data_IF_007721354315
#
_entry.id   IF_007721354315
#
_cell.length_a   1.000
_cell.length_b   1.000
_cell.length_c   1.000
_cell.angle_alpha   90.00
_cell.angle_beta   90.00
_cell.angle_gamma   90.00
#
_symmetry.space_group_name_H-M   'P 1'
#
loop_
_entity.id
_entity.type
_entity.pdbx_description
1 polymer ?
#
# COMPACT_ATOMS: atom_id res chain seq x y z
N UNK A 1 -20.56 7.29 24.96
CA UNK A 1 -19.91 6.16 24.98
C UNK A 1 -18.88 5.82 23.68
N UNK A 2 -17.54 6.44 23.48
CA UNK A 2 -17.00 5.67 22.69
C UNK A 2 -16.87 4.52 22.61
N UNK A 3 -17.40 3.88 20.67
CA UNK A 3 -17.06 2.55 20.88
C UNK A 3 -15.60 2.46 20.20
N UNK A 4 -15.54 0.94 20.64
CA UNK A 4 -14.19 0.02 21.09
C UNK A 4 -13.63 0.08 19.15
N UNK A 5 -12.13 0.15 18.99
CA UNK A 5 -11.40 0.02 17.69
C UNK A 5 -12.26 -1.41 17.10
N UNK A 6 -11.78 -2.53 18.14
CA UNK A 6 -12.55 -3.60 17.27
C UNK A 6 -13.91 -3.58 17.19
N UNK A 7 -14.88 -2.69 18.04
CA UNK A 7 -15.93 -2.82 17.17
C UNK A 7 -16.05 -1.70 16.12
N UNK A 8 -15.45 -0.63 15.99
CA UNK A 8 -15.12 -0.09 14.65
C UNK A 8 -14.76 -0.75 13.40
N UNK A 9 -13.66 -1.61 13.74
CA UNK A 9 -13.45 -2.83 12.82
C UNK A 9 -14.38 -3.76 12.38
N UNK A 10 -15.01 -4.16 13.25
CA UNK A 10 -16.27 -5.24 13.18
C UNK A 10 -17.47 -4.05 12.40
N UNK A 11 -17.40 -3.14 12.53
CA UNK A 11 -18.59 -2.24 11.90
C UNK A 11 -17.97 -1.98 10.26
N UNK A 12 -16.81 -1.93 10.07
CA UNK A 12 -16.13 -0.84 8.70
C UNK A 12 -16.26 -2.66 8.28
N UNK A 13 -15.83 -3.77 8.73
CA UNK A 13 -16.18 -4.97 7.67
C UNK A 13 -17.47 -5.21 7.72
N UNK A 14 -18.62 -5.24 8.27
CA UNK A 14 -20.01 -5.79 8.41
C UNK A 14 -20.69 -4.92 7.03
N UNK A 15 -20.40 -3.24 7.28
CA UNK A 15 -20.58 -2.84 6.00
C UNK A 15 -20.02 -3.10 5.07
N UNK A 16 -18.24 -3.37 4.38
CA UNK A 16 -18.23 -3.44 3.76
C UNK A 16 -18.79 -5.11 3.19
N UNK A 17 -19.14 -6.19 3.61
CA UNK A 17 -20.12 -7.58 3.04
C UNK A 17 -21.96 -6.81 3.02
N UNK A 18 -22.39 -5.71 3.65
CA UNK A 18 -23.44 -5.28 3.31
C UNK A 18 -23.09 -4.57 1.96
N UNK A 19 -22.26 -3.80 1.68
CA UNK A 19 -21.99 -3.14 0.37
C UNK A 19 -21.76 -4.21 -0.63
N UNK A 20 -21.15 -5.14 -0.62
CA UNK A 20 -20.98 -6.41 -1.74
C UNK A 20 -22.46 -6.57 -1.91
N UNK A 21 -23.23 -7.37 -0.53
CA UNK A 21 -24.99 -7.86 -1.05
C UNK A 21 -25.95 -6.36 -2.04
N UNK A 22 -25.47 -5.10 -1.74
CA UNK A 22 -26.51 -4.22 -2.49
C UNK A 22 -25.49 -3.79 -3.65
N UNK A 23 -24.63 -4.08 -4.29
CA UNK A 23 -23.89 -3.84 -5.50
C UNK A 23 -24.21 -5.27 -5.85
N UNK A 24 -24.40 -6.54 -5.52
CA UNK A 24 -25.17 -7.57 -6.08
C UNK A 24 -26.25 -7.84 -6.46
N UNK A 25 -27.04 -6.80 -6.04
CA UNK A 25 -28.66 -6.48 -5.77
C UNK A 25 -28.68 -5.45 -6.93
N UNK A 26 -28.17 -4.24 -7.33
CA UNK A 26 -28.11 -3.43 -8.30
C UNK A 26 -28.49 -2.47 -7.58
N UNK A 27 -29.25 -2.54 -6.38
CA UNK A 27 -29.29 -1.37 -5.38
C UNK A 27 -28.44 0.01 -5.30
N UNK A 28 -29.35 0.48 -5.81
CA UNK A 28 -28.48 2.33 -6.47
C UNK A 28 -28.20 2.79 -4.89
N UNK A 29 -29.65 2.81 -4.35
CA UNK A 29 -30.16 3.86 -2.71
C UNK A 29 -29.36 3.23 -1.94
N UNK A 30 -29.60 1.83 -1.62
CA UNK A 30 -28.80 1.30 -0.60
C UNK A 30 -27.37 1.03 -0.82
N UNK A 31 -26.66 1.06 -1.67
CA UNK A 31 -25.26 1.57 -1.96
C UNK A 31 -24.45 3.00 -1.64
N UNK A 32 -25.59 4.08 -2.19
CA UNK A 32 -24.78 5.29 -1.91
C UNK A 32 -25.13 5.16 -0.14
N UNK A 33 -26.08 4.73 0.41
CA UNK A 33 -26.06 4.59 1.78
C UNK A 33 -25.06 4.10 2.67
N UNK A 34 -24.98 2.65 2.31
CA UNK A 34 -23.60 2.16 2.96
C UNK A 34 -22.52 2.99 2.47
N UNK A 35 -22.22 3.46 1.20
CA UNK A 35 -20.79 3.99 1.45
C UNK A 35 -20.76 5.70 2.14
N UNK A 36 -21.93 6.19 2.59
CA UNK A 36 -21.99 7.43 3.66
C UNK A 36 -21.23 7.01 5.31
N UNK A 37 -22.04 5.87 5.07
CA UNK A 37 -22.07 4.93 6.66
C UNK A 37 -20.45 4.63 6.86
N UNK A 38 -20.07 3.52 6.00
CA UNK A 38 -18.51 3.53 5.76
C UNK A 38 -17.60 4.78 5.44
N UNK A 39 -17.69 5.86 4.94
CA UNK A 39 -17.03 7.01 5.35
C UNK A 39 -17.12 7.63 6.90
N UNK A 40 -18.21 7.54 7.29
CA UNK A 40 -18.57 7.99 9.16
C UNK A 40 -17.61 6.86 9.77
N UNK A 41 -17.40 5.57 9.43
CA UNK A 41 -17.29 4.61 10.34
C UNK A 41 -15.50 4.92 10.06
N UNK A 42 -14.93 5.28 9.06
CA UNK A 42 -13.82 5.23 8.77
C UNK A 42 -13.02 6.72 9.22
N UNK A 43 -13.70 7.58 9.39
CA UNK A 43 -13.50 9.05 10.33
C UNK A 43 -14.07 8.54 11.31
N UNK A 44 -14.36 7.71 12.09
CA UNK A 44 -14.25 7.39 13.42
C UNK A 44 -13.44 6.62 13.84
N UNK A 45 -13.02 5.71 13.34
CA UNK A 45 -11.92 5.05 13.54
C UNK A 45 -10.41 5.81 14.05
N UNK A 46 -10.46 6.39 12.80
CA UNK A 46 -9.21 7.29 12.42
C UNK A 46 -9.17 8.06 13.33
N UNK A 47 -10.19 9.15 13.85
CA UNK A 47 -10.22 9.56 15.50
C UNK A 47 -10.29 8.77 16.93
N UNK A 48 -10.24 7.48 16.95
CA UNK A 48 -10.29 6.23 17.55
C UNK A 48 -8.69 6.45 17.84
N UNK A 49 -8.03 5.96 16.83
CA UNK A 49 -6.52 5.76 16.27
C UNK A 49 -6.10 7.07 16.97
N UNK A 50 -5.77 8.55 16.95
CA UNK A 50 -5.87 9.30 17.06
C UNK A 50 -5.49 9.46 18.66
N UNK A 51 -6.83 9.35 19.44
CA UNK A 51 -7.22 9.58 20.69
C UNK A 51 -6.02 8.17 21.66
N UNK A 52 -5.91 6.86 20.61
CA UNK A 52 -5.75 5.61 21.67
C UNK A 52 -3.88 5.87 21.45
N UNK A 53 -3.77 7.39 20.48
CA UNK A 53 -1.63 7.63 20.50
C UNK A 53 -1.29 8.61 21.48
N UNK A 54 -1.99 8.37 22.90
CA UNK A 54 -1.43 8.72 23.25
C UNK A 54 0.13 8.40 24.21
N UNK A 55 1.35 8.97 25.11
CA UNK A 55 2.22 8.44 25.47
C UNK A 55 2.46 7.22 26.00
N UNK A 56 2.81 6.26 25.54
CA UNK A 56 4.02 4.72 25.94
C UNK A 56 2.79 3.70 26.19
N UNK A 57 3.66 2.40 25.35
CA UNK A 57 3.28 1.30 25.63
C UNK A 57 2.96 0.82 27.05
N UNK A 58 2.54 -0.69 26.49
CA UNK A 58 3.26 -2.11 27.06
C UNK A 58 2.57 -2.97 26.88
N UNK A 59 2.86 -4.29 26.11
CA UNK A 59 2.35 -5.67 26.75
C UNK A 59 0.92 -6.05 26.08
N UNK A 60 1.84 -7.47 25.55
CA UNK A 60 0.37 -8.91 25.50
C UNK A 60 1.56 -10.31 25.68
N UNK A 61 0.87 -10.50 26.61
CA UNK A 61 1.07 -12.02 26.95
C UNK A 61 0.80 -13.33 25.81
N UNK A 62 1.51 -14.92 25.54
CA UNK A 62 1.25 -15.83 24.71
C UNK A 62 0.51 -16.68 25.52
N UNK A 63 -0.10 -17.43 24.27
CA UNK A 63 -0.15 -18.85 24.21
C UNK A 63 -1.36 -19.65 23.32
N UNK A 64 -1.36 -20.78 22.83
CA UNK A 64 -0.79 -21.73 22.88
C UNK A 64 -0.80 -22.87 21.75
N UNK A 65 -0.37 -24.47 21.83
CA UNK A 65 -0.30 -25.27 21.37
C UNK A 65 -1.32 -25.94 20.47
N UNK A 66 -1.83 -26.51 19.52
CA UNK A 66 -1.05 -28.05 19.27
C UNK A 66 -1.73 -28.98 18.01
N UNK A 67 -1.51 -29.86 17.57
CA UNK A 67 -1.43 -30.83 16.54
C UNK A 67 -1.78 -31.18 15.09
N UNK A 68 -1.29 -32.36 14.42
CA UNK A 68 -1.51 -33.07 13.77
C UNK A 68 -1.94 -34.49 14.25
N UNK A 69 -2.20 -35.32 12.66
CA UNK A 69 -2.95 -35.63 11.90
C UNK A 69 -4.55 -37.30 11.83
N UNK A 70 -4.97 -37.52 11.04
CA UNK A 70 -4.63 -38.05 9.81
C UNK A 70 -5.82 -38.63 8.54
N UNK A 71 -5.08 -38.71 7.78
CA UNK A 71 -5.47 -39.49 5.99
C UNK A 71 -6.88 -40.41 6.38
N UNK A 72 -7.80 -39.89 4.96
CA UNK A 72 -8.34 -40.93 4.17
C UNK A 72 -8.37 -40.39 2.42
N UNK A 73 -8.20 -41.30 1.72
CA UNK A 73 -8.41 -41.54 0.36
C UNK A 73 -9.95 -41.57 -0.13
N UNK A 74 -9.87 -40.85 -1.22
CA UNK A 74 -11.20 -40.80 -1.91
C UNK A 74 -11.16 -39.91 -3.36
N UNK A 75 -11.05 -39.98 -4.48
CA UNK A 75 -11.06 -39.60 -5.69
C UNK A 75 -13.09 -40.16 -6.57
N UNK A 76 -13.10 -40.03 -7.43
CA UNK A 76 -12.79 -38.36 -8.60
C UNK A 76 -13.39 -37.89 -9.15
N UNK A 77 -13.11 -36.87 -9.35
CA UNK A 77 -13.48 -36.01 -10.89
C UNK A 77 -12.37 -35.09 -11.31
N UNK A 78 -11.57 -35.47 -12.39
CA UNK A 78 -10.70 -34.45 -12.88
C UNK A 78 -11.67 -32.98 -13.06
N UNK A 79 -11.07 -31.91 -12.19
CA UNK A 79 -11.26 -30.76 -12.54
C UNK A 79 -9.58 -30.53 -12.12
N UNK A 80 -8.93 -29.97 -12.80
CA UNK A 80 -7.37 -29.52 -12.51
C UNK A 80 -7.35 -29.03 -11.59
N UNK A 81 -7.18 -29.27 -10.10
CA UNK A 81 -6.23 -28.92 -9.19
C UNK A 81 -5.13 -27.85 -9.81
N UNK A 82 -4.98 -26.39 -9.07
CA UNK A 82 -4.10 -25.58 -9.03
C UNK A 82 -3.09 -26.05 -8.18
N UNK A 83 -2.14 -26.24 -9.25
CA UNK A 83 -0.64 -26.49 -8.41
C UNK A 83 -0.38 -25.45 -7.55
N UNK A 84 -0.01 -26.08 -6.29
CA UNK A 84 0.24 -25.54 -5.02
C UNK A 84 1.05 -23.86 -5.41
N UNK A 85 0.26 -22.85 -5.52
CA UNK A 85 0.38 -21.64 -6.67
C UNK A 85 1.07 -20.83 -6.26
N UNK A 86 2.33 -20.49 -6.84
CA UNK A 86 3.13 -19.11 -6.60
C UNK A 86 2.26 -17.76 -6.08
N UNK A 87 2.63 -17.40 -5.04
CA UNK A 87 1.43 -16.12 -4.84
C UNK A 87 1.20 -15.28 -5.94
N UNK A 88 -0.07 -14.82 -6.27
CA UNK A 88 -0.26 -14.22 -7.36
C UNK A 88 0.57 -12.46 -7.45
N UNK A 89 1.10 -12.47 -8.28
CA UNK A 89 1.85 -11.41 -8.84
C UNK A 89 1.58 -9.86 -8.16
N UNK A 90 -0.39 -9.89 -7.81
CA UNK A 90 -0.75 -8.87 -7.23
C UNK A 90 -0.61 -8.60 -5.98
N UNK A 91 -0.60 -9.88 -5.27
CA UNK A 91 -0.09 -10.19 -4.05
C UNK A 91 1.59 -10.08 -3.28
N UNK A 92 2.43 -10.48 -4.54
CA UNK A 92 3.67 -9.83 -5.03
C UNK A 92 3.80 -8.30 -4.13
N UNK A 93 3.36 -7.67 -5.23
CA UNK A 93 3.47 -6.31 -4.98
C UNK A 93 3.00 -5.72 -4.11
N UNK A 94 1.41 -6.30 -3.46
CA UNK A 94 1.21 -5.42 -2.19
C UNK A 94 1.82 -5.67 -0.52
N UNK A 95 2.58 -7.01 -0.92
CA UNK A 95 3.41 -7.34 0.08
C UNK A 95 4.79 -6.10 0.05
N UNK A 96 5.40 -6.25 -1.21
CA UNK A 96 6.51 -4.96 -1.64
C UNK A 96 6.22 -3.90 -1.19
N UNK A 97 4.92 -3.16 -1.23
CA UNK A 97 4.83 -1.78 -1.49
C UNK A 97 4.08 -1.31 0.18
N UNK A 98 3.67 -2.37 0.94
CA UNK A 98 3.30 -2.86 2.74
C UNK A 98 4.70 -2.68 3.39
N UNK A 99 5.91 -3.42 2.90
CA UNK A 99 6.95 -3.66 3.17
C UNK A 99 7.58 -1.82 3.11
N UNK A 100 7.45 -1.55 2.01
CA UNK A 100 8.16 -0.20 1.55
C UNK A 100 7.47 0.58 2.42
N UNK A 101 6.71 0.86 2.49
CA UNK A 101 5.34 2.18 2.99
C UNK A 101 5.39 3.32 2.65
N UNK A 102 5.85 3.54 1.09
CA UNK A 102 5.13 4.69 0.14
C UNK A 102 5.27 4.32 -0.86
N UNK A 103 4.84 5.35 -2.13
CA UNK A 103 5.18 4.66 -3.62
C UNK A 103 5.99 4.38 -3.72
N UNK A 104 6.37 3.64 -5.08
CA UNK A 104 7.59 2.86 -5.50
C UNK A 104 7.82 2.31 -6.91
N UNK A 105 8.77 2.57 -7.89
CA UNK A 105 9.12 2.11 -9.11
C UNK A 105 8.84 0.41 -9.09
N UNK A 106 8.42 -0.03 -10.15
CA UNK A 106 8.38 -1.70 -10.34
C UNK A 106 9.83 -2.24 -10.13
N UNK A 107 11.38 -1.19 -10.15
CA UNK A 107 11.93 -1.99 -10.05
C UNK A 107 12.35 -1.76 -8.64
N UNK A 108 12.40 -1.18 -7.66
CA UNK A 108 12.39 -1.27 -6.17
C UNK A 108 11.19 -2.17 -5.76
N UNK A 109 10.22 -2.11 -6.29
CA UNK A 109 8.94 -3.39 -6.08
C UNK A 109 9.92 -5.08 -6.23
N UNK A 110 10.33 -4.94 -7.31
CA UNK A 110 10.81 -6.38 -7.41
C UNK A 110 12.42 -6.52 -6.52
N UNK A 111 12.68 -5.36 -6.41
CA UNK A 111 14.17 -5.38 -5.47
C UNK A 111 13.91 -5.61 -4.07
N UNK A 112 12.84 -5.11 -3.59
CA UNK A 112 12.43 -5.08 -2.49
C UNK A 112 11.96 -6.72 -1.87
N UNK A 113 10.86 -7.09 -3.08
CA UNK A 113 10.33 -8.57 -2.76
C UNK A 113 11.35 -9.59 -3.05
N UNK A 114 12.61 -9.75 -4.19
CA UNK A 114 13.55 -10.48 -4.00
C UNK A 114 14.33 -10.65 -2.92
N UNK A 115 14.42 -9.41 -2.25
CA UNK A 115 15.30 -9.54 -0.98
C UNK A 115 14.50 -9.85 0.59
N UNK A 116 13.32 -10.01 0.51
CA UNK A 116 12.82 -10.61 1.78
C UNK A 116 11.76 -11.80 1.30
N UNK A 117 11.49 -12.29 0.03
CA UNK A 117 10.26 -13.20 -0.26
C UNK A 117 11.30 -13.79 -1.16
N UNK A 118 11.00 -15.74 -1.16
CA UNK A 118 11.53 -16.66 -2.06
C UNK A 118 11.22 -16.99 -3.60
N UNK A 119 10.30 -16.21 -4.29
CA UNK A 119 9.69 -16.06 -5.34
C UNK A 119 10.06 -14.92 -5.78
N UNK A 120 10.75 -14.59 -7.43
CA UNK A 120 11.16 -13.94 -7.77
C UNK A 120 9.97 -13.01 -8.56
N UNK A 121 9.88 -11.86 -8.43
CA UNK A 121 9.03 -11.11 -9.00
C UNK A 121 9.63 -10.13 -10.20
N UNK A 122 8.82 -10.86 -11.33
CA UNK A 122 9.60 -11.12 -12.53
C UNK A 122 8.65 -9.54 -13.08
N UNK A 123 9.38 -8.33 -13.33
CA UNK A 123 8.92 -6.74 -13.49
C UNK A 123 7.90 -6.51 -14.88
N UNK A 124 8.57 -7.71 -15.70
CA UNK A 124 7.36 -7.52 -16.95
C UNK A 124 6.26 -8.04 -16.35
N UNK A 125 5.87 -8.49 -15.69
CA UNK A 125 4.39 -8.79 -15.34
C UNK A 125 3.77 -7.35 -15.01
N UNK A 126 4.53 -6.66 -14.49
CA UNK A 126 3.93 -5.19 -13.80
C UNK A 126 3.66 -3.97 -14.47
N UNK A 127 3.87 -4.37 -15.85
CA UNK A 127 3.51 -3.53 -17.21
C UNK A 127 2.25 -3.46 -17.51
N UNK A 128 1.25 -4.75 -17.18
CA UNK A 128 -0.23 -4.75 -17.53
C UNK A 128 -0.65 -4.50 -16.24
N UNK A 129 0.04 -4.89 -15.05
CA UNK A 129 -0.89 -4.58 -13.81
C UNK A 129 -1.87 -3.67 -13.56
N UNK A 130 -1.32 -2.30 -13.97
CA UNK A 130 -1.70 -0.91 -13.55
C UNK A 130 -3.31 -1.04 -14.35
N UNK A 131 -3.30 -1.58 -15.65
CA UNK A 131 -3.92 -1.82 -16.59
C UNK A 131 -5.31 -2.68 -16.28
N UNK A 132 -4.77 -3.70 -15.88
CA UNK A 132 -5.67 -4.97 -15.10
C UNK A 132 -6.51 -4.12 -14.05
N UNK A 133 -5.86 -3.50 -13.30
CA UNK A 133 -6.30 -3.14 -12.19
C UNK A 133 -7.59 -1.74 -12.47
N UNK A 134 -7.19 -0.93 -13.10
CA UNK A 134 -8.32 -0.07 -14.04
C UNK A 134 -9.32 -0.57 -13.95
N UNK A 135 -9.28 -1.44 -14.88
CA UNK A 135 -10.51 -2.37 -15.64
C UNK A 135 -11.20 -2.75 -14.65
N UNK A 136 -10.58 -3.70 -13.85
CA UNK A 136 -11.37 -4.44 -12.73
C UNK A 136 -11.84 -3.20 -11.95
N UNK A 137 -11.50 -2.44 -11.50
CA UNK A 137 -12.14 -1.20 -10.40
C UNK A 137 -13.25 -0.52 -11.55
N UNK A 138 -12.71 -0.37 -12.48
CA UNK A 138 -13.88 0.36 -13.41
C UNK A 138 -15.62 -1.01 -13.64
N UNK A 139 -14.89 -2.00 -13.80
CA UNK A 139 -15.86 -3.25 -13.99
C UNK A 139 -16.74 -3.37 -12.72
N UNK A 140 -16.28 -2.80 -11.08
CA UNK A 140 -16.65 -3.99 -9.94
C UNK A 140 -16.43 -3.08 -8.39
N UNK A 141 -16.15 -1.92 -8.79
CA UNK A 141 -15.76 -0.35 -8.02
C UNK A 141 -14.98 -1.27 -7.34
N UNK A 142 -15.17 -1.30 -6.03
CA UNK A 142 -15.00 -1.84 -4.33
C UNK A 142 -14.52 -3.17 -4.02
N UNK A 143 -15.09 -4.19 -5.11
CA UNK A 143 -15.18 -5.56 -4.91
C UNK A 143 -14.21 -6.37 -4.07
N UNK A 144 -13.01 -5.84 -4.31
CA UNK A 144 -11.47 -6.38 -3.79
C UNK A 144 -11.37 -5.37 -2.94
N UNK A 145 -10.64 -6.52 -1.38
CA UNK A 145 -10.07 -5.72 -0.40
C UNK A 145 -8.93 -4.46 -0.96
N UNK A 146 -7.86 -4.41 -1.45
CA UNK A 146 -7.08 -3.58 -2.11
C UNK A 146 -7.11 -3.61 -3.90
N UNK A 147 -6.78 -2.17 -4.15
CA UNK A 147 -6.27 -2.23 -5.95
C UNK A 147 -4.90 -1.73 -5.56
N UNK A 148 -3.65 -2.31 -6.78
CA UNK A 148 -2.72 -1.84 -6.98
C UNK A 148 -2.92 -0.50 -8.00
N UNK A 149 -2.80 0.93 -7.49
CA UNK A 149 -3.19 2.02 -8.15
C UNK A 149 -2.02 2.60 -8.49
N UNK A 150 -2.30 4.10 -9.32
CA UNK A 150 -1.34 4.67 -9.47
C UNK A 150 -1.37 5.60 -8.54
N UNK A 151 0.32 6.01 -8.44
CA UNK A 151 0.42 7.67 -7.13
C UNK A 151 0.30 8.52 -8.06
N UNK A 152 -0.24 10.08 -8.09
CA UNK A 152 -1.01 10.78 -8.43
C UNK A 152 0.10 12.41 -8.33
N UNK A 153 0.28 13.21 -9.58
CA UNK A 153 0.94 14.23 -9.55
C UNK A 153 0.34 15.62 -8.74
N UNK A 154 0.85 15.78 -8.19
CA UNK A 154 0.46 16.88 -7.18
C UNK A 154 -0.22 18.30 -8.04
N UNK A 155 0.22 18.58 -8.71
CA UNK A 155 -0.06 19.83 -9.53
C UNK A 155 -1.15 19.57 -10.90
N UNK A 156 -1.16 18.24 -11.51
CA UNK A 156 -2.27 17.87 -12.32
C UNK A 156 -3.07 16.72 -11.55
N UNK A 157 -3.10 15.92 -10.69
CA UNK A 157 -3.56 14.90 -10.74
C UNK A 157 -3.60 13.85 -11.38
N UNK A 158 -2.77 13.54 -12.12
CA UNK A 158 -2.64 12.59 -13.31
C UNK A 158 -1.25 11.30 -12.52
N UNK A 159 -1.45 10.30 -13.87
CA UNK A 159 -0.30 9.11 -13.04
C UNK A 159 0.98 9.75 -13.23
N UNK A 160 1.78 9.90 -11.71
CA UNK A 160 2.79 9.95 -11.43
C UNK A 160 3.53 8.86 -12.61
N UNK A 161 4.62 9.03 -13.22
CA UNK A 161 5.50 7.57 -14.68
C UNK A 161 5.95 6.80 -13.14
N UNK A 162 5.27 5.46 -13.63
CA UNK A 162 6.29 4.80 -13.62
C UNK A 162 5.92 4.30 -11.47
N UNK A 163 4.93 4.97 -10.95
CA UNK A 163 4.84 4.97 -9.51
C UNK A 163 3.84 3.87 -9.13
N UNK A 164 3.57 2.92 -8.74
CA UNK A 164 2.15 2.45 -8.14
C UNK A 164 2.63 2.61 -6.26
N UNK A 165 0.81 2.25 -6.17
CA UNK A 165 0.57 2.73 -4.90
C UNK A 165 -0.46 1.92 -4.29
N UNK A 166 -0.55 1.68 -3.07
CA UNK A 166 -2.17 1.01 -2.59
C UNK A 166 -3.28 1.78 -2.48
N UNK A 167 -4.28 1.09 -2.79
CA UNK A 167 -5.78 1.78 -2.33
C UNK A 167 -6.20 2.04 -1.13
N UNK A 168 -5.34 1.31 -0.34
CA UNK A 168 -5.51 1.62 0.76
C UNK A 168 -5.29 2.72 1.84
N UNK A 169 -3.87 3.20 0.67
CA UNK A 169 -3.14 4.12 1.60
C UNK A 169 -4.44 5.53 1.08
N UNK A 170 -4.43 6.80 2.40
CA UNK A 170 -4.81 7.86 2.01
C UNK A 170 -4.28 8.77 0.82
N UNK A 171 -5.26 9.09 0.28
CA UNK A 171 -4.82 9.95 -1.10
C UNK A 171 -3.47 10.67 -1.14
N UNK A 172 -3.43 11.60 -0.42
CA UNK A 172 -2.08 12.58 -0.01
C UNK A 172 -1.03 11.19 0.05
N UNK A 173 -0.90 10.17 0.95
CA UNK A 173 0.38 9.20 0.96
C UNK A 173 0.73 8.95 -0.50
N UNK A 174 -0.58 8.88 -1.29
CA UNK A 174 0.08 8.40 -2.68
C UNK A 174 0.17 9.41 -3.75
N UNK A 175 0.18 11.00 -3.45
CA UNK A 175 0.36 12.25 -4.19
C UNK A 175 1.59 12.24 -4.14
N UNK A 176 2.19 12.81 -5.51
CA UNK A 176 3.95 12.99 -5.36
C UNK A 176 3.61 14.64 -5.62
N UNK A 177 4.62 14.99 -4.62
CA UNK A 177 4.89 16.79 -4.52
C UNK A 177 6.59 16.69 -4.76
N UNK A 178 7.10 17.77 -5.24
CA UNK A 178 8.67 17.92 -5.18
C UNK A 178 9.53 17.47 -4.19
N UNK A 179 9.40 17.66 -3.19
CA UNK A 179 9.83 16.82 -2.24
C UNK A 179 9.42 15.38 -1.62
N UNK A 180 8.38 14.85 -2.42
CA UNK A 180 7.99 13.47 -1.93
C UNK A 180 9.08 12.42 -2.45
N UNK A 181 9.64 12.88 -3.49
CA UNK A 181 10.61 11.21 -3.99
C UNK A 181 11.85 11.56 -2.77
N UNK A 182 12.07 12.62 -2.17
CA UNK A 182 13.09 12.01 -0.93
C UNK A 182 12.54 11.93 0.01
N UNK A 183 11.18 11.91 0.36
CA UNK A 183 10.21 11.66 1.81
C UNK A 183 10.29 10.27 1.22
N UNK A 184 9.67 9.52 0.25
CA UNK A 184 9.45 7.79 0.07
C UNK A 184 10.54 7.31 -0.02
N UNK A 185 11.99 7.95 -0.45
CA UNK A 185 12.95 6.87 -0.51
C UNK A 185 13.07 6.74 1.25
N UNK A 186 13.29 7.95 1.73
CA UNK A 186 14.10 7.82 3.23
C UNK A 186 12.45 6.91 3.89
N UNK A 187 11.49 6.77 3.71
CA UNK A 187 10.36 5.92 4.24
C UNK A 187 10.46 4.34 3.75
N UNK A 188 11.04 3.99 2.00
CA UNK A 188 11.80 2.84 1.62
C UNK A 188 12.81 2.23 2.96
N UNK A 189 13.62 3.15 3.14
CA UNK A 189 15.32 3.02 3.80
C UNK A 189 14.38 2.34 5.62
N UNK A 190 13.35 3.37 6.07
CA UNK A 190 13.16 2.69 6.89
C UNK A 190 12.19 1.91 6.77
N UNK A 191 11.03 1.24 5.93
CA UNK A 191 10.42 0.36 6.30
C UNK A 191 12.16 -1.39 5.48
N UNK A 192 12.78 -1.11 5.23
CA UNK A 192 13.65 -1.93 4.54
C UNK A 192 14.18 -2.62 6.25
N UNK A 193 14.72 -1.20 6.75
CA UNK A 193 15.64 -1.17 7.91
C UNK A 193 14.66 -2.89 9.32
N UNK A 194 13.11 -1.67 9.09
CA UNK A 194 12.55 -2.35 10.55
C UNK A 194 12.47 -4.07 9.58
N UNK A 195 12.26 -4.03 8.80
CA UNK A 195 11.67 -5.39 8.30
C UNK A 195 12.87 -6.22 8.80
N UNK A 196 14.32 -5.93 8.29
CA UNK A 196 15.39 -6.47 9.10
C UNK A 196 15.71 -6.49 10.62
N UNK A 197 15.39 -5.95 10.90
CA UNK A 197 15.14 -6.08 12.85
C UNK A 197 13.78 -6.99 13.07
N UNK A 198 12.84 -6.41 12.42
CA UNK A 198 11.53 -7.91 12.76
C UNK A 198 12.27 -9.38 12.38
N UNK A 199 13.08 -9.57 11.69
CA UNK A 199 13.20 -10.61 11.39
C UNK A 199 14.75 -11.00 12.31
N UNK A 200 15.59 -10.21 12.46
CA UNK A 200 16.36 -10.73 13.78
C UNK A 200 15.72 -10.91 14.97
N UNK A 201 14.49 -9.63 15.28
CA UNK A 201 13.89 -10.34 16.53
C UNK A 201 13.32 -11.49 16.50
N UNK A 202 12.83 -12.08 15.44
CA UNK A 202 12.35 -13.32 15.41
C UNK A 202 13.05 -14.57 15.34
N UNK A 203 14.75 -14.48 15.27
CA UNK A 203 15.75 -14.95 15.45
C UNK A 203 16.09 -15.44 13.93
N UNK A 204 15.51 -15.05 13.03
CA UNK A 204 16.12 -15.58 11.74
C UNK A 204 17.35 -14.15 10.80
N UNK A 205 17.91 -15.23 10.54
CA UNK A 205 19.06 -13.67 9.75
C UNK A 205 18.30 -13.55 8.39
N UNK A 206 18.39 -12.61 8.13
CA UNK A 206 18.03 -11.29 7.21
C UNK A 206 18.94 -11.98 5.70
N UNK A 207 18.09 -11.69 4.87
CA UNK A 207 19.30 -12.34 3.48
C UNK A 207 20.02 -11.47 2.85
N UNK A 208 21.47 -11.49 2.54
CA UNK A 208 22.19 -10.69 1.78
C UNK A 208 21.51 -9.68 0.79
N UNK A 209 20.46 -9.85 -0.02
CA UNK A 209 19.70 -8.79 -0.78
C UNK A 209 19.78 -8.12 0.05
N UNK A 210 18.26 -8.39 1.39
CA UNK A 210 18.23 -7.24 1.77
C UNK A 210 19.09 -6.22 2.56
N UNK A 211 20.19 -6.74 2.94
CA UNK A 211 21.57 -6.32 3.88
C UNK A 211 22.10 -5.13 1.99
N UNK A 212 21.85 -5.92 1.00
CA UNK A 212 22.65 -5.04 -0.19
C UNK A 212 21.76 -3.76 -0.28
N UNK A 213 19.97 -4.12 -0.43
CA UNK A 213 19.13 -2.99 -0.16
C UNK A 213 19.36 -2.05 0.77
N UNK A 214 19.48 -2.57 1.55
CA UNK A 214 19.36 -0.95 3.46
C UNK A 214 20.54 -0.43 2.65
N UNK A 215 22.34 -1.21 2.28
CA UNK A 215 23.33 -0.60 2.11
C UNK A 215 22.86 0.33 1.01
N UNK A 216 22.45 0.43 -0.24
CA UNK A 216 22.06 1.30 -1.04
C UNK A 216 21.49 2.33 -0.44
N UNK A 217 20.32 2.39 0.29
CA UNK A 217 19.64 3.33 1.44
C UNK A 217 20.55 4.44 1.71
N UNK A 218 20.93 3.35 2.38
CA UNK A 218 22.01 3.72 4.18
C UNK A 218 23.00 4.78 3.37
N UNK A 219 23.88 4.86 2.23
CA UNK A 219 24.94 5.42 1.14
C UNK A 219 24.29 6.46 0.82
N UNK A 220 23.02 6.94 1.02
CA UNK A 220 22.66 8.08 0.77
C UNK A 220 21.61 9.22 1.44
N UNK A 221 21.97 8.28 2.85
CA UNK A 221 21.06 9.33 3.87
C UNK A 221 22.23 9.72 5.06
N UNK A 222 22.63 10.72 4.96
CA UNK A 222 23.83 11.54 5.96
C UNK A 222 23.79 10.94 7.33
N UNK A 223 24.45 10.31 8.39
CA UNK A 223 24.61 9.73 9.59
C UNK A 223 24.47 8.23 9.54
N UNK A 224 23.66 7.88 8.29
CA UNK A 224 22.96 6.73 8.16
C UNK A 224 24.34 5.42 8.34
N UNK A 225 25.46 5.85 7.94
CA UNK A 225 26.62 4.49 7.19
C UNK A 225 27.52 4.78 8.92
N UNK A 226 27.85 3.82 9.37
CA UNK A 226 29.47 4.15 9.62
C UNK A 226 30.47 3.15 8.85
N UNK A 227 31.64 4.58 8.74
CA UNK A 227 33.07 4.38 7.95
C UNK A 227 34.11 3.11 7.94
N UNK A 228 33.70 2.30 9.46
CA UNK A 228 34.56 1.72 10.10
C UNK A 228 33.61 0.35 10.08
N UNK A 229 32.10 0.27 9.51
CA UNK A 229 31.23 -0.72 9.64
C UNK A 229 31.05 -1.62 8.63
N UNK A 230 31.33 -3.08 8.38
CA UNK A 230 30.93 -3.79 7.32
C UNK A 230 29.80 -4.00 6.93
N UNK A 231 28.98 -3.61 7.47
CA UNK A 231 27.44 -3.79 7.14
C UNK A 231 26.17 -2.50 7.94
N UNK A 232 25.41 -1.92 7.16
CA UNK A 232 24.73 -0.42 8.00
C UNK A 232 23.86 -1.42 8.81
N UNK A 233 24.21 -0.20 10.25
CA UNK A 233 23.44 -0.91 11.61
C UNK A 233 21.61 -0.67 10.90
N UNK A 234 21.02 -1.55 11.24
CA UNK A 234 19.29 -1.05 10.95
C UNK A 234 18.74 0.22 11.90
N UNK A 235 19.17 0.03 13.07
CA UNK A 235 19.06 1.31 13.83
C UNK A 235 19.28 3.04 13.96
N UNK A 236 20.33 2.61 13.33
CA UNK A 236 21.50 3.83 12.43
C UNK A 236 21.02 4.48 11.44
N UNK A 237 20.23 3.47 10.65
CA UNK A 237 19.23 4.25 9.17
C UNK A 237 18.01 4.24 9.64
N UNK A 238 17.45 4.11 10.45
CA UNK A 238 15.47 4.15 10.71
C UNK A 238 16.14 5.46 11.38
N UNK A 239 17.44 5.96 12.06
CA UNK A 239 17.24 7.27 13.15
C UNK A 239 17.44 8.59 12.21
N UNK A 240 18.98 8.19 11.08
CA UNK A 240 19.39 9.23 10.37
C UNK A 240 17.98 9.26 9.10
N UNK A 241 17.45 8.53 8.88
CA UNK A 241 16.35 8.52 7.89
C UNK A 241 15.14 9.08 8.44
N UNK A 242 14.75 9.46 9.78
CA UNK A 242 13.55 10.19 10.43
C UNK A 242 14.41 11.47 11.07
N UNK A 243 15.89 11.56 11.06
CA UNK A 243 16.26 12.90 11.61
C UNK A 243 16.07 13.76 10.14
N UNK A 244 16.45 13.50 9.00
CA UNK A 244 16.64 13.90 7.34
C UNK A 244 14.91 13.86 7.25
N UNK A 245 14.26 13.30 7.25
CA UNK A 245 12.72 13.52 7.03
C UNK A 245 12.02 14.84 7.36
N UNK A 246 12.29 14.57 8.68
CA UNK A 246 11.87 15.97 9.79
C UNK A 246 12.12 17.59 8.63
N UNK A 247 12.90 17.21 8.43
CA UNK A 247 13.14 18.68 7.78
C UNK A 247 12.52 19.00 6.28
N UNK A 248 12.01 18.20 5.94
CA UNK A 248 11.14 18.60 4.68
C UNK A 248 9.72 17.85 5.07
N UNK A 249 9.17 17.07 5.96
CA UNK A 249 8.31 16.14 6.42
C UNK A 249 6.71 17.55 5.89
N UNK A 250 7.01 18.67 7.06
CA UNK A 250 5.97 19.11 6.92
C UNK A 250 5.48 20.24 5.92
N UNK A 251 6.15 20.63 4.85
CA UNK A 251 6.29 21.03 3.52
C UNK A 251 5.73 20.23 2.62
N UNK A 252 6.60 19.05 2.61
CA UNK A 252 5.50 17.87 1.97
C UNK A 252 4.28 17.39 2.35
N UNK A 253 4.25 17.58 3.35
CA UNK A 253 2.51 16.82 4.10
C UNK A 253 1.64 17.76 3.84
N UNK A 254 1.56 19.50 4.02
CA UNK A 254 1.13 20.46 3.48
C UNK A 254 0.69 20.50 1.67
N UNK A 255 1.67 19.86 1.01
CA UNK A 255 1.55 20.17 0.21
C UNK A 255 0.56 18.63 -0.68
N UNK A 256 1.10 17.75 -0.44
CA UNK A 256 0.09 16.57 -0.64
C UNK A 256 -1.02 16.83 0.01
N UNK A 257 -1.06 17.21 1.32
CA UNK A 257 -2.92 17.47 1.80
C UNK A 257 -3.43 18.59 0.95
N UNK A 258 -3.12 19.71 0.34
CA UNK A 258 -3.68 20.44 -0.03
C UNK A 258 -3.80 19.50 -1.68
N UNK A 259 -2.96 19.33 -2.31
CA UNK A 259 -3.33 18.23 -3.50
C UNK A 259 -4.56 17.20 -3.48
N UNK A 260 -4.69 16.66 -2.07
CA UNK A 260 -5.46 15.51 -1.97
C UNK A 260 -6.92 15.98 -2.03
N UNK A 261 -6.88 17.39 -1.20
CA UNK A 261 -7.84 17.75 -1.24
C UNK A 261 -8.78 18.40 -2.60
N UNK A 262 -8.14 18.86 -3.26
CA UNK A 262 -7.96 18.69 -4.85
C UNK A 262 -8.16 17.85 -5.40
N UNK A 263 -8.07 16.30 -5.18
CA UNK A 263 -8.39 14.93 -6.05
C UNK A 263 -9.65 14.81 -5.06
N UNK A 264 -9.72 14.92 -3.79
CA UNK A 264 -11.35 14.56 -3.63
C UNK A 264 -12.42 15.30 -3.85
N UNK A 265 -12.28 16.43 -4.12
CA UNK A 265 -13.40 17.93 -5.06
C UNK A 265 -13.51 17.16 -6.18
N UNK A 266 -12.13 17.23 -6.93
CA UNK A 266 -12.64 17.23 -8.56
C UNK A 266 -12.62 16.04 -9.20
N UNK A 267 -12.07 15.13 -8.75
CA UNK A 267 -12.28 13.20 -9.27
C UNK A 267 -12.80 12.37 -8.93
N UNK A 268 -13.90 11.86 -9.58
CA UNK A 268 -14.44 10.34 -9.62
C UNK A 268 -13.50 9.59 -8.67
N UNK A 269 -14.42 8.42 -7.93
CA UNK A 269 -13.42 7.55 -7.11
C UNK A 269 -12.16 6.53 -8.10
N UNK A 270 -12.58 6.30 -9.58
CA UNK A 270 -11.61 5.22 -10.05
C UNK A 270 -10.36 6.66 -10.68
N UNK A 271 -10.55 8.02 -10.74
CA UNK A 271 -9.99 9.20 -11.23
C UNK A 271 -8.77 9.05 -9.96
N UNK A 272 -9.61 9.02 -8.64
CA UNK A 272 -8.65 9.54 -7.31
C UNK A 272 -7.37 8.11 -7.21
N UNK A 273 -8.07 7.19 -7.83
CA UNK A 273 -7.11 5.71 -7.97
C UNK A 273 -5.76 5.91 -9.02
N UNK A 274 -6.65 5.87 -9.93
CA UNK A 274 -5.91 5.71 -11.32
C UNK A 274 -5.58 7.14 -12.30
N UNK A 275 -6.06 7.89 -11.34
CA UNK A 275 -5.43 9.70 -12.01
C UNK A 275 -6.18 10.04 -13.20
N UNK A 276 -6.37 11.71 -13.54
CA UNK A 276 -6.92 11.84 -14.76
C UNK A 276 -6.59 11.46 -15.93
N UNK A 277 -7.33 11.20 -16.63
CA UNK A 277 -7.09 11.34 -18.11
C UNK A 277 -5.79 12.94 -18.61
N UNK A 278 -4.21 12.86 -19.07
CA UNK A 278 -3.73 13.29 -19.37
C UNK A 278 -4.53 14.55 -20.69
N UNK A 279 -4.20 15.65 -20.46
CA UNK A 279 -4.66 16.41 -20.89
C UNK A 279 -5.15 16.57 -22.78
N UNK A 280 -4.19 15.57 -23.58
CA UNK A 280 -3.42 15.51 -24.80
C UNK A 280 -4.91 14.33 -25.13
N UNK A 281 -5.46 13.57 -24.31
CA UNK A 281 -6.56 12.67 -24.71
C UNK A 281 -8.25 13.09 -24.72
N UNK A 282 -8.33 14.16 -23.66
CA UNK A 282 -8.86 15.18 -23.64
C UNK A 282 -9.40 15.94 -24.76
N UNK A 283 -8.21 16.19 -25.69
CA UNK A 283 -8.66 17.38 -27.04
C UNK A 283 -8.86 16.54 -27.56
N UNK A 284 -8.22 14.98 -27.75
CA UNK A 284 -8.29 14.00 -29.17
C UNK A 284 -10.04 13.41 -28.71
N UNK A 285 -10.33 13.01 -27.35
CA UNK A 285 -12.06 12.81 -27.35
C UNK A 285 -13.17 14.07 -28.24
N UNK A 286 -12.71 15.32 -27.64
CA UNK A 286 -13.61 16.37 -28.06
C UNK A 286 -13.43 16.68 -29.58
N UNK A 287 -12.82 15.93 -30.51
CA UNK A 287 -12.01 16.12 -31.97
C UNK A 287 -13.00 14.75 -32.71
N UNK A 288 -12.67 13.49 -31.78
CA UNK A 288 -13.52 12.36 -32.62
C UNK A 288 -14.78 12.24 -32.35
N UNK A 289 -15.46 13.39 -31.28
CA UNK A 289 -16.88 13.73 -31.26
C UNK A 289 -17.83 14.63 -32.65
N UNK A 290 -17.47 14.52 -34.06
CA UNK A 290 -17.29 15.57 -34.80
C UNK A 290 -17.58 15.09 -36.21
N UNK A 291 -18.00 13.68 -36.14
CA UNK A 291 -18.09 12.74 -37.22
C UNK A 291 -19.40 11.97 -36.87
#
# INVERSE_FOLDING_TARGET
MSASLEELEQRLSQLRTELRGAVRARDKAETTRIRRALREAEAAWERALDAEAGPEAEALPPNGRTRTPPTTTGEPRQQSRPVHGSIPVREQVHQALTLLGAPASPKLISSAYEAFFTEPLIAAKLASLRRDEERSFTAQGYARPYYICAALTHDRLVPARGLLALSTWPVERRIIGPLSPRTDFLTHAVGTAEQIQRLATAGHPAPDAAWRLLRRFALTIPGACDAAAAEPDPARVIAAAHAEAAVHQQEDDQQRRAAAQRARSQLADAQQLFGAAPLRDALRDASGSMH
#
